data_IF_795745728997
#
_entry.id   IF_795745728997
#
_cell.length_a   1.000
_cell.length_b   1.000
_cell.length_c   1.000
_cell.angle_alpha   90.00
_cell.angle_beta   90.00
_cell.angle_gamma   90.00
#
_symmetry.space_group_name_H-M   'P 1'
#
loop_
_entity.id
_entity.type
_entity.pdbx_description
1 polymer ?
#
# COMPACT_ATOMS: atom_id res chain seq x y z
N UNK A 1 -18.46 -12.89 27.35
CA UNK A 1 -17.17 -13.01 26.05
C UNK A 1 -17.69 -12.27 24.93
N UNK A 2 -16.70 -11.15 24.97
CA UNK A 2 -16.99 -10.15 23.55
C UNK A 2 -15.93 -11.30 22.49
N UNK A 3 -17.14 -11.56 21.67
CA UNK A 3 -16.61 -11.93 20.56
C UNK A 3 -16.05 -10.64 19.63
N UNK A 4 -14.73 -10.52 19.50
CA UNK A 4 -14.26 -9.61 18.68
C UNK A 4 -14.38 -10.33 17.38
N UNK A 5 -15.16 -9.38 16.56
CA UNK A 5 -15.04 -9.74 14.78
C UNK A 5 -14.22 -9.93 14.40
N UNK A 6 -13.65 -10.83 13.75
CA UNK A 6 -12.82 -11.15 12.70
C UNK A 6 -12.34 -10.86 11.86
N UNK A 7 -13.06 -9.59 11.06
CA UNK A 7 -13.65 -8.86 10.24
C UNK A 7 -12.06 -8.69 9.48
N UNK A 8 -10.88 -7.88 10.24
CA UNK A 8 -9.66 -7.22 9.91
C UNK A 8 -8.84 -8.54 9.33
N UNK A 9 -9.12 -10.01 9.31
CA UNK A 9 -8.72 -11.26 8.85
C UNK A 9 -9.32 -11.23 7.73
N UNK A 10 -10.49 -11.27 7.07
CA UNK A 10 -11.23 -11.40 6.05
C UNK A 10 -10.97 -10.99 4.98
N UNK A 11 -11.23 -11.54 4.10
CA UNK A 11 -10.63 -11.25 2.52
C UNK A 11 -11.80 -9.83 2.37
N UNK A 12 -10.89 -9.08 2.03
CA UNK A 12 -11.30 -7.51 1.74
C UNK A 12 -12.26 -7.46 0.10
N UNK A 13 -13.29 -6.63 -0.03
CA UNK A 13 -13.89 -6.45 -1.83
C UNK A 13 -12.56 -6.08 -2.65
N UNK A 14 -11.40 -5.54 -2.25
CA UNK A 14 -10.77 -5.30 -3.64
C UNK A 14 -10.14 -6.93 -4.00
N UNK A 15 -10.04 -6.62 -5.39
CA UNK A 15 -9.23 -7.57 -6.27
C UNK A 15 -8.16 -6.67 -7.27
N UNK A 16 -6.93 -6.92 -7.38
CA UNK A 16 -6.02 -6.70 -7.88
C UNK A 16 -6.51 -6.86 -9.44
N UNK A 17 -7.15 -5.96 -10.26
CA UNK A 17 -7.54 -5.62 -11.92
C UNK A 17 -6.60 -6.22 -12.48
N UNK A 18 -5.48 -6.47 -12.28
CA UNK A 18 -4.01 -6.86 -13.27
C UNK A 18 -4.07 -7.78 -13.20
N UNK A 19 -4.29 -9.03 -12.14
CA UNK A 19 -3.83 -9.93 -11.99
C UNK A 19 -4.38 -11.00 -13.32
N UNK A 20 -3.26 -11.67 -13.79
CA UNK A 20 -3.29 -12.37 -14.98
C UNK A 20 -4.30 -14.38 -15.30
N UNK A 21 -5.09 -14.27 -13.81
CA UNK A 21 -5.91 -15.09 -14.13
C UNK A 21 -6.96 -14.91 -13.55
N UNK A 22 -8.30 -16.60 -13.41
CA UNK A 22 -9.85 -15.58 -13.35
C UNK A 22 -9.74 -15.81 -11.77
N UNK A 23 -10.63 -14.69 -11.72
CA UNK A 23 -11.08 -14.33 -10.46
C UNK A 23 -11.22 -15.33 -8.99
N UNK A 24 -11.75 -16.84 -9.35
CA UNK A 24 -11.53 -17.68 -8.64
C UNK A 24 -10.38 -18.09 -8.03
N UNK A 25 -9.17 -17.81 -8.89
CA UNK A 25 -7.23 -18.37 -8.79
C UNK A 25 -7.14 -17.22 -7.79
N UNK A 26 -7.31 -16.06 -8.01
CA UNK A 26 -7.27 -15.44 -7.30
C UNK A 26 -7.25 -14.98 -5.77
N UNK A 27 -8.78 -15.68 -5.83
CA UNK A 27 -9.41 -15.57 -4.38
C UNK A 27 -8.97 -16.67 -3.55
N UNK A 28 -8.57 -18.07 -4.50
CA UNK A 28 -7.66 -18.84 -3.63
C UNK A 28 -6.52 -18.37 -3.33
N UNK A 29 -5.73 -18.25 -4.04
CA UNK A 29 -4.31 -16.98 -3.65
C UNK A 29 -4.83 -16.44 -2.49
N UNK A 30 -5.61 -15.58 -2.68
CA UNK A 30 -6.09 -14.91 -1.06
C UNK A 30 -6.15 -15.07 -0.15
N UNK A 31 -6.61 -16.53 0.10
CA UNK A 31 -6.91 -17.37 1.36
C UNK A 31 -5.55 -18.26 1.56
N UNK A 32 -4.58 -17.99 1.08
CA UNK A 32 -3.50 -18.97 0.74
C UNK A 32 -1.76 -18.33 1.39
N UNK A 33 -1.88 -17.03 0.99
CA UNK A 33 -0.58 -16.45 0.67
C UNK A 33 -0.12 -15.98 1.92
N UNK A 34 0.94 -15.76 1.91
CA UNK A 34 1.96 -14.95 3.45
C UNK A 34 2.31 -13.58 2.82
N UNK A 35 1.28 -13.00 1.89
CA UNK A 35 1.77 -11.61 1.48
C UNK A 35 0.88 -10.76 2.08
N UNK A 36 1.41 -9.48 2.41
CA UNK A 36 0.59 -8.75 2.79
C UNK A 36 0.75 -7.35 1.81
N UNK A 37 -0.35 -6.42 1.53
CA UNK A 37 -0.02 -4.98 0.63
C UNK A 37 0.03 -3.95 1.72
N UNK A 38 0.86 -3.35 1.95
CA UNK A 38 0.82 -2.26 3.51
C UNK A 38 0.43 -0.94 2.41
N UNK A 39 -0.95 -0.02 2.77
CA UNK A 39 -0.76 1.19 2.10
C UNK A 39 -0.90 2.17 3.15
N UNK A 40 -1.10 3.28 2.53
CA UNK A 40 -1.07 4.70 3.46
C UNK A 40 0.23 5.06 3.62
N UNK A 41 1.42 4.71 3.66
CA UNK A 41 2.76 4.93 4.36
C UNK A 41 3.25 6.27 3.90
N UNK A 42 4.20 7.20 4.46
CA UNK A 42 4.59 8.34 3.75
C UNK A 42 5.70 8.32 3.03
N UNK A 43 5.91 8.99 2.17
CA UNK A 43 6.69 8.89 1.00
C UNK A 43 8.22 8.67 1.80
N UNK A 44 7.95 9.10 3.20
CA UNK A 44 9.53 9.45 3.67
C UNK A 44 9.94 7.92 4.65
N UNK A 45 8.78 7.08 4.65
CA UNK A 45 9.10 6.03 5.62
C UNK A 45 9.78 4.92 5.01
N UNK A 46 10.79 4.45 5.74
CA UNK A 46 12.09 3.39 5.09
C UNK A 46 11.55 1.78 5.19
N UNK A 47 12.37 1.16 4.72
CA UNK A 47 12.47 -0.07 4.69
C UNK A 47 12.30 -0.82 6.50
N UNK A 48 13.34 -0.39 6.92
CA UNK A 48 13.97 -0.26 8.69
C UNK A 48 12.84 -0.68 9.38
N UNK A 49 12.28 1.07 8.69
CA UNK A 49 10.75 1.22 9.89
C UNK A 49 9.68 0.57 9.34
N UNK A 50 9.67 -0.17 8.61
CA UNK A 50 8.59 -1.13 7.88
C UNK A 50 8.99 -2.50 8.72
N UNK A 51 10.16 -3.04 8.59
CA UNK A 51 10.86 -4.39 9.05
C UNK A 51 10.27 -3.97 10.52
N UNK A 52 11.04 -3.31 11.48
CA UNK A 52 10.78 -2.87 12.68
C UNK A 52 9.06 -3.13 13.10
N UNK A 53 8.33 -2.70 12.48
CA UNK A 53 6.69 -2.79 12.92
C UNK A 53 6.34 -3.86 12.50
N UNK A 54 6.67 -3.96 11.46
CA UNK A 54 6.04 -5.65 11.41
C UNK A 54 6.51 -6.76 11.62
N UNK A 55 7.84 -6.93 11.52
CA UNK A 55 8.82 -7.87 13.19
C UNK A 55 7.83 -8.56 14.36
N UNK A 56 7.01 -7.16 14.94
CA UNK A 56 5.88 -7.56 16.02
C UNK A 56 5.23 -8.68 15.33
N UNK A 57 4.81 -8.89 14.65
CA UNK A 57 3.93 -10.31 14.66
C UNK A 57 4.44 -11.40 14.08
N UNK A 58 5.99 -11.67 13.60
CA UNK A 58 6.51 -12.90 13.44
C UNK A 58 7.40 -12.29 12.46
N UNK A 59 8.66 -13.47 12.19
CA UNK A 59 9.15 -13.27 11.14
C UNK A 59 9.11 -13.07 9.55
N UNK A 60 9.55 -12.03 9.33
CA UNK A 60 9.48 -11.25 7.84
C UNK A 60 10.36 -11.84 6.79
N UNK A 61 10.30 -12.31 6.19
CA UNK A 61 11.19 -13.22 4.85
C UNK A 61 11.22 -11.94 4.16
N UNK A 62 10.17 -11.43 3.81
CA UNK A 62 10.93 -10.32 2.41
C UNK A 62 9.87 -8.56 2.82
N UNK A 63 10.67 -7.83 2.29
CA UNK A 63 9.77 -6.53 2.48
C UNK A 63 10.27 -6.45 0.78
N UNK A 64 9.15 -5.87 -0.27
CA UNK A 64 9.39 -5.25 -1.38
C UNK A 64 8.76 -3.85 -1.34
N UNK A 65 9.80 -2.38 -1.28
CA UNK A 65 8.75 -1.51 -1.40
C UNK A 65 8.19 -0.92 -2.36
N UNK A 66 7.63 -0.10 -2.42
CA UNK A 66 6.22 0.52 -3.69
C UNK A 66 7.09 1.82 -4.02
N UNK A 67 7.10 1.74 -5.46
CA UNK A 67 8.07 2.90 -5.93
C UNK A 67 7.38 3.32 -7.19
N UNK A 68 7.43 4.59 -7.40
CA UNK A 68 7.01 5.36 -8.59
C UNK A 68 7.84 4.71 -10.06
N UNK A 69 6.97 4.40 -10.58
CA UNK A 69 7.40 3.61 -12.08
C UNK A 69 8.60 4.43 -12.71
N UNK A 70 8.38 5.40 -12.71
CA UNK A 70 9.55 6.32 -13.46
C UNK A 70 10.61 6.87 -12.97
N UNK A 71 10.15 7.78 -11.29
CA UNK A 71 11.52 8.28 -10.25
C UNK A 71 12.01 7.46 -9.62
N UNK A 72 11.54 5.88 -9.67
CA UNK A 72 11.78 4.80 -8.44
C UNK A 72 12.50 5.31 -7.17
N UNK A 73 11.75 6.50 -7.00
CA UNK A 73 11.72 6.53 -5.66
C UNK A 73 9.67 6.22 -4.45
N UNK A 74 10.17 5.85 -3.13
CA UNK A 74 8.81 5.64 -2.76
C UNK A 74 7.89 6.22 -3.28
N UNK A 75 6.51 5.26 -3.00
CA UNK A 75 5.38 6.49 -3.49
C UNK A 75 4.52 5.43 -2.15
N UNK A 76 4.25 4.93 -1.02
CA UNK A 76 3.47 5.34 -0.50
C UNK A 76 2.69 3.98 0.16
N UNK A 77 3.48 2.59 -0.69
CA UNK A 77 3.45 1.34 -0.27
C UNK A 77 4.22 0.67 -0.20
N UNK A 78 3.87 -0.91 0.67
CA UNK A 78 4.84 -1.96 0.02
C UNK A 78 4.09 -3.17 0.06
N UNK A 79 5.04 -4.64 -0.11
CA UNK A 79 4.30 -5.57 -0.03
C UNK A 79 5.11 -6.59 1.31
N UNK A 80 4.55 -7.18 2.02
CA UNK A 80 5.35 -7.64 3.60
C UNK A 80 5.14 -9.28 3.16
N UNK A 81 5.66 -9.91 3.19
CA UNK A 81 5.88 -11.51 2.82
C UNK A 81 6.32 -12.32 4.32
N UNK A 82 5.72 -12.91 4.56
CA UNK A 82 5.87 -13.45 5.98
C UNK A 82 6.25 -15.04 5.36
N UNK A 83 7.38 -15.64 6.87
CA UNK A 83 7.33 -17.02 6.36
C UNK A 83 6.21 -17.81 6.48
N UNK A 84 5.16 -17.51 7.72
CA UNK A 84 3.61 -18.06 7.85
C UNK A 84 2.77 -17.38 7.98
N UNK A 85 1.66 -18.24 7.56
CA UNK A 85 0.02 -17.60 6.96
C UNK A 85 -0.10 -16.91 9.02
N UNK A 86 -0.40 -17.68 9.79
CA UNK A 86 -0.22 -17.25 11.13
C UNK A 86 0.19 -15.50 11.47
N UNK A 87 1.72 -15.51 11.11
CA UNK A 87 1.99 -14.54 11.42
C UNK A 87 1.67 -13.28 10.72
N UNK A 88 1.26 -13.52 9.20
CA UNK A 88 0.89 -12.69 8.12
C UNK A 88 -1.00 -11.87 9.10
N UNK A 89 -1.87 -13.06 9.58
CA UNK A 89 -2.93 -12.71 10.16
C UNK A 89 -2.91 -11.90 11.84
N UNK A 90 -2.14 -12.11 11.84
CA UNK A 90 -1.48 -11.14 13.79
C UNK A 90 -1.57 -9.89 12.97
N UNK A 91 -0.33 -9.43 11.56
CA UNK A 91 -0.20 -8.30 11.05
C UNK A 91 -1.81 -7.74 11.07
N UNK A 92 -2.58 -8.74 9.82
CA UNK A 92 -4.08 -7.71 9.91
C UNK A 92 -4.78 -7.67 11.63
N UNK A 93 -4.57 -8.48 12.00
CA UNK A 93 -5.46 -8.41 13.64
C UNK A 93 -4.94 -7.08 14.57
N UNK A 94 -3.79 -6.93 14.42
CA UNK A 94 -2.79 -6.33 15.32
C UNK A 94 -2.55 -4.73 14.71
N UNK A 95 -1.93 -4.99 13.90
CA UNK A 95 -0.82 -3.38 13.29
C UNK A 95 -1.80 -3.07 12.33
N UNK A 96 -3.34 -3.87 11.44
CA UNK A 96 -3.59 -2.86 10.55
C UNK A 96 -4.42 -1.98 11.45
N UNK A 97 -4.82 -0.68 10.83
CA UNK A 97 -5.07 0.12 11.59
C UNK A 97 -4.57 1.42 12.82
N UNK A 98 -3.21 0.80 12.86
CA UNK A 98 -2.17 1.34 13.79
C UNK A 98 -1.48 2.24 12.69
N UNK A 99 -0.71 3.18 13.25
CA UNK A 99 0.00 4.39 13.34
C UNK A 99 1.74 3.60 12.58
N UNK A 100 2.14 4.32 11.55
CA UNK A 100 3.81 4.27 11.55
C UNK A 100 3.92 5.93 10.83
N UNK A 101 4.93 6.66 11.19
CA UNK A 101 5.02 8.26 10.71
C UNK A 101 3.99 8.96 10.55
N UNK A 102 3.55 8.54 12.14
CA UNK A 102 1.93 9.54 12.24
C UNK A 102 0.72 9.23 11.24
N UNK A 103 0.63 8.33 10.49
CA UNK A 103 -0.05 7.61 9.10
C UNK A 103 -0.73 6.46 9.52
N UNK A 104 -2.26 6.34 9.86
CA UNK A 104 -3.01 5.06 9.84
C UNK A 104 -2.64 3.85 8.76
N UNK A 105 -1.62 2.77 8.74
CA UNK A 105 -1.41 1.75 8.05
C UNK A 105 -2.44 1.07 7.48
N UNK A 106 -2.46 0.89 6.20
CA UNK A 106 -3.54 0.30 5.95
C UNK A 106 -3.14 -1.10 5.60
N UNK A 107 -3.04 -2.61 5.68
CA UNK A 107 -3.08 -3.76 5.61
C UNK A 107 -4.11 -4.64 4.79
N UNK A 108 -3.62 -5.34 3.94
CA UNK A 108 -4.77 -6.25 3.13
C UNK A 108 -3.84 -7.45 2.42
N UNK A 109 -4.94 -8.21 2.12
CA UNK A 109 -4.53 -9.73 1.37
C UNK A 109 -3.85 -9.53 -0.11
N UNK A 110 -2.19 -10.28 -0.05
CA UNK A 110 -2.06 -9.95 -1.49
C UNK A 110 -2.05 -11.23 -2.23
N UNK A 111 -2.18 -11.26 -3.47
CA UNK A 111 -2.24 -12.60 -4.06
C UNK A 111 -0.34 -13.40 -4.03
N UNK A 112 0.10 -12.45 -4.18
CA UNK A 112 1.28 -13.07 -3.83
C UNK A 112 2.57 -11.72 -4.71
N UNK A 113 3.54 -11.52 -4.55
CA UNK A 113 4.54 -10.36 -5.02
C UNK A 113 5.15 -11.07 -6.62
N UNK A 114 4.98 -10.12 -7.31
CA UNK A 114 5.44 -10.38 -8.84
C UNK A 114 6.41 -9.31 -9.07
N UNK A 115 7.24 -9.48 -9.94
CA UNK A 115 8.18 -8.43 -10.44
C UNK A 115 7.09 -7.92 -11.32
N UNK A 116 7.51 -5.96 -10.94
CA UNK A 116 6.70 -5.38 -11.53
C UNK A 116 5.63 -4.71 -10.90
N UNK A 117 4.92 -5.56 -9.62
CA UNK A 117 4.17 -5.02 -9.17
C UNK A 117 4.60 -3.85 -8.16
N UNK A 118 5.54 -4.19 -7.69
CA UNK A 118 6.54 -2.73 -6.97
C UNK A 118 6.30 -1.39 -7.49
N UNK A 119 6.01 -1.36 -8.76
CA UNK A 119 5.80 -0.38 -9.32
C UNK A 119 4.58 0.52 -9.35
N UNK A 120 3.90 2.01 -8.88
CA UNK A 120 2.68 2.60 -9.26
C UNK A 120 1.86 2.54 -10.58
N UNK A 121 0.88 2.47 -10.04
CA UNK A 121 0.02 2.38 -11.85
C UNK A 121 -0.39 3.73 -12.08
N UNK A 122 -0.54 4.57 -11.24
CA UNK A 122 -1.06 5.71 -12.02
C UNK A 122 -0.33 6.16 -13.27
N UNK A 123 -0.83 7.15 -13.96
CA UNK A 123 -0.79 7.69 -15.13
C UNK A 123 0.97 8.32 -15.01
N UNK A 124 0.92 8.58 -14.28
CA UNK A 124 2.25 9.87 -13.62
C UNK A 124 3.25 9.51 -12.84
N UNK A 125 3.07 7.70 -12.77
CA UNK A 125 4.22 7.05 -12.19
C UNK A 125 3.81 6.76 -10.86
N UNK A 126 3.50 7.39 -9.75
CA UNK A 126 2.91 6.98 -8.52
C UNK A 126 2.07 5.98 -8.46
N UNK A 127 0.97 5.92 -6.98
CA UNK A 127 -0.34 5.36 -6.79
C UNK A 127 -1.43 6.28 -7.41
N UNK A 128 -2.69 5.17 -8.20
CA UNK A 128 -3.67 5.50 -8.64
C UNK A 128 -4.34 6.78 -8.07
N UNK A 129 -4.76 6.47 -6.52
CA UNK A 129 -5.08 7.57 -5.60
C UNK A 129 -4.34 8.67 -5.54
N UNK A 130 -3.04 9.01 -5.65
CA UNK A 130 -2.69 10.21 -5.55
C UNK A 130 -2.10 10.75 -6.59
N UNK A 131 -3.19 10.71 -7.78
CA UNK A 131 -3.78 11.23 -8.69
C UNK A 131 -4.84 12.12 -8.78
N UNK A 132 -5.73 11.77 -8.11
CA UNK A 132 -7.11 12.60 -8.44
C UNK A 132 -7.72 12.69 -6.72
N UNK A 133 -6.07 12.22 -5.18
CA UNK A 133 -6.59 13.12 -4.58
C UNK A 133 -6.71 14.86 -4.37
N UNK A 134 -7.54 15.12 -3.68
CA UNK A 134 -7.51 16.75 -3.76
C UNK A 134 -7.21 17.56 -2.39
N UNK A 135 -7.13 16.77 -1.28
CA UNK A 135 -6.58 17.13 -0.22
C UNK A 135 -5.15 17.32 -0.30
N UNK A 136 -4.69 18.39 0.73
CA UNK A 136 -3.31 18.50 0.98
C UNK A 136 -2.60 17.16 1.68
N UNK A 137 -1.52 16.56 1.01
CA UNK A 137 -0.62 16.17 2.42
C UNK A 137 1.15 15.67 1.84
N UNK A 138 1.51 16.33 2.98
CA UNK A 138 3.31 16.65 2.72
C UNK A 138 3.45 15.14 3.18
N UNK A 139 3.22 14.02 3.67
CA UNK A 139 3.63 12.66 3.52
C UNK A 139 3.54 12.13 2.41
N UNK A 140 2.69 12.96 1.47
CA UNK A 140 2.04 12.26 -0.22
C UNK A 140 2.89 13.44 -0.94
N UNK A 141 3.35 14.12 -0.82
CA UNK A 141 3.96 15.01 -1.77
C UNK A 141 3.08 16.16 -2.29
N UNK A 142 2.69 16.42 -1.24
CA UNK A 142 1.64 17.84 -1.64
C UNK A 142 -0.20 17.56 -1.84
N UNK A 143 -0.37 18.08 -2.58
CA UNK A 143 -1.63 17.57 -3.31
C UNK A 143 -1.76 16.97 -4.55
N UNK A 144 -2.77 16.18 -4.46
CA UNK A 144 -3.15 15.12 -5.86
C UNK A 144 -2.04 15.72 -7.46
N UNK A 145 -1.80 14.61 -8.38
CA UNK A 145 -1.05 14.60 -9.31
C UNK A 145 -2.19 16.13 -10.52
N UNK A 146 -3.34 15.60 -10.35
CA UNK A 146 -4.61 16.54 -11.33
C UNK A 146 -4.38 17.92 -10.61
N UNK A 147 -4.47 17.99 -9.36
CA UNK A 147 -4.70 19.73 -9.01
C UNK A 147 -3.26 20.11 -8.83
N UNK A 148 -2.22 19.93 -8.73
CA UNK A 148 -0.85 19.98 -8.81
C UNK A 148 -0.59 20.76 -10.34
N UNK A 149 -0.96 20.05 -11.62
CA UNK A 149 -1.07 20.29 -12.86
C UNK A 149 -1.95 21.72 -12.93
N UNK A 150 -3.60 21.71 -12.08
CA UNK A 150 -4.21 22.51 -12.82
C UNK A 150 -3.73 24.62 -11.67
N UNK A 151 -3.22 24.10 -10.39
CA UNK A 151 -2.11 25.10 -10.08
C UNK A 151 -0.89 25.75 -10.32
N UNK A 152 -0.41 24.81 -10.81
CA UNK A 152 0.76 25.56 -11.92
C UNK A 152 0.76 26.18 -13.25
N UNK A 153 -0.54 25.12 -13.93
CA UNK A 153 -1.14 25.91 -15.14
C UNK A 153 -1.52 27.70 -15.21
N UNK A 154 -2.76 27.82 -13.89
CA UNK A 154 -3.24 28.86 -13.48
C UNK A 154 -2.17 29.89 -12.90
N UNK A 155 -0.76 29.17 -12.32
CA UNK A 155 0.22 30.52 -12.12
C UNK A 155 1.10 31.35 -13.35
N UNK A 156 1.00 30.22 -14.31
CA UNK A 156 1.30 30.81 -15.63
C UNK A 156 0.77 31.79 -16.48
N UNK A 157 -0.95 32.20 -16.29
CA UNK A 157 -1.43 32.79 -16.89
C UNK A 157 -1.92 34.38 -16.36
N UNK A 158 -0.93 34.50 -15.68
CA UNK A 158 -1.19 36.10 -15.09
C UNK A 158 0.22 36.80 -15.48
N UNK A 159 1.39 35.99 -15.85
CA UNK A 159 2.79 36.47 -16.42
C UNK A 159 3.13 36.79 -17.81
N UNK A 160 1.89 37.68 -18.41
CA UNK A 160 1.76 37.96 -19.82
C UNK A 160 0.93 39.40 -20.16
#
# INVERSE_FOLDING_TARGET
MSTFSSSSVELSSYRDQHFKGTRAEQDKLLRLTTTLYVGNLSFYTTEEQIHELFSRCGDVRRIVMGLDKYKKTPCGFCFVEYYTRPDAENCLRYINGTRLDDRIVRTDWDAGFIEGRQYGRGKTGGQVRDEYRTDYDAGRGGYGKIVQQKLGSTDNSFGR
#
